data_IF_437151202659
#
_entry.id   IF_437151202659
#
_cell.length_a   1.000
_cell.length_b   1.000
_cell.length_c   1.000
_cell.angle_alpha   90.00
_cell.angle_beta   90.00
_cell.angle_gamma   90.00
#
_symmetry.space_group_name_H-M   'P 1'
#
loop_
_entity.id
_entity.type
_entity.pdbx_description
1 polymer ?
#
# COMPACT_ATOMS: atom_id res chain seq x y z
N UNK A 1 8.35 -3.18 -8.78
CA UNK A 1 9.57 -2.42 -8.71
C UNK A 1 8.40 -1.00 -7.89
N UNK A 2 8.93 -0.01 -7.20
CA UNK A 2 7.96 0.64 -6.32
C UNK A 2 8.96 2.21 -6.95
N UNK A 3 8.19 3.32 -7.37
CA UNK A 3 8.16 4.50 -8.30
C UNK A 3 7.51 5.45 -7.07
N UNK A 4 7.99 6.78 -6.72
CA UNK A 4 7.29 7.58 -5.58
C UNK A 4 7.33 9.00 -6.11
N UNK A 5 6.36 9.52 -5.81
CA UNK A 5 6.16 10.81 -6.02
C UNK A 5 5.62 11.32 -4.85
N UNK A 6 6.32 12.76 -4.76
CA UNK A 6 5.78 13.34 -3.79
C UNK A 6 6.15 13.24 -2.43
N UNK A 7 5.07 13.83 -1.23
CA UNK A 7 5.55 13.02 0.28
C UNK A 7 7.10 13.82 0.66
N UNK A 8 6.98 13.57 1.67
CA UNK A 8 9.02 13.89 2.37
C UNK A 8 9.74 12.79 2.38
N UNK A 9 11.04 12.60 2.65
CA UNK A 9 12.14 11.94 2.39
C UNK A 9 11.26 10.42 3.32
N UNK A 10 10.98 10.93 4.35
CA UNK A 10 10.38 9.88 5.92
C UNK A 10 9.45 9.06 5.17
N UNK A 11 8.19 9.63 4.54
CA UNK A 11 7.29 9.24 3.67
C UNK A 11 7.50 8.35 2.59
N UNK A 12 8.24 8.76 1.88
CA UNK A 12 9.30 7.86 0.96
C UNK A 12 10.00 6.67 1.23
N UNK A 13 10.74 7.32 2.63
CA UNK A 13 11.66 5.79 2.60
C UNK A 13 10.46 4.95 3.26
N UNK A 14 9.20 5.12 3.98
CA UNK A 14 8.21 4.14 4.76
C UNK A 14 7.81 3.43 3.89
N UNK A 15 6.95 4.12 2.65
CA UNK A 15 6.53 3.35 1.58
C UNK A 15 7.18 2.29 0.51
N UNK A 16 8.45 2.62 0.82
CA UNK A 16 9.69 1.72 0.33
C UNK A 16 9.61 0.59 1.47
N UNK A 17 9.71 0.31 2.56
CA UNK A 17 9.87 -0.21 3.68
C UNK A 17 8.52 -1.39 3.57
N UNK A 18 7.82 -0.62 3.71
CA UNK A 18 5.91 -1.35 3.46
C UNK A 18 5.41 -1.72 2.29
N UNK A 19 6.17 -1.22 0.93
CA UNK A 19 6.25 -2.26 -0.55
C UNK A 19 6.83 -3.59 -0.28
N UNK A 20 8.18 -3.45 -0.12
CA UNK A 20 9.07 -4.86 0.56
C UNK A 20 8.41 -5.53 1.26
N UNK A 21 7.69 -5.09 2.46
CA UNK A 21 7.12 -6.00 3.58
C UNK A 21 5.83 -6.62 3.13
N UNK A 22 5.13 -5.72 2.40
CA UNK A 22 3.58 -6.38 2.20
C UNK A 22 3.61 -7.34 0.97
N UNK A 23 4.91 -7.07 -0.13
CA UNK A 23 4.91 -8.00 -0.80
C UNK A 23 5.56 -9.46 -0.66
N UNK A 24 6.26 -9.40 0.52
CA UNK A 24 6.90 -10.74 1.43
C UNK A 24 5.23 -11.40 1.93
N UNK A 25 4.73 -10.53 2.85
CA UNK A 25 3.59 -10.64 4.25
C UNK A 25 2.17 -11.66 3.14
N UNK A 26 2.42 -10.80 1.82
CA UNK A 26 1.17 -11.31 0.85
C UNK A 26 1.12 -12.23 0.11
N UNK A 27 2.70 -12.81 0.25
CA UNK A 27 3.32 -13.77 -1.39
C UNK A 27 2.86 -13.08 -2.26
N UNK A 28 3.59 -12.00 -2.80
CA UNK A 28 2.80 -11.82 -4.19
C UNK A 28 4.14 -12.33 -4.91
N UNK A 29 4.24 -13.26 -5.94
CA UNK A 29 4.84 -14.02 -6.47
C UNK A 29 5.94 -13.30 -7.85
N UNK A 30 5.47 -12.39 -8.14
CA UNK A 30 6.12 -11.39 -9.17
C UNK A 30 5.97 -10.04 -8.70
N UNK A 31 6.71 -9.73 -9.20
CA UNK A 31 7.26 -8.02 -9.44
C UNK A 31 6.12 -7.50 -9.90
N UNK A 32 5.94 -6.18 -9.30
CA UNK A 32 3.98 -5.62 -9.13
C UNK A 32 5.18 -4.18 -9.47
N UNK A 33 4.62 -3.00 -10.45
CA UNK A 33 5.08 -1.96 -10.66
C UNK A 33 4.10 -1.54 -10.02
N UNK A 34 4.43 -0.58 -8.95
CA UNK A 34 3.75 0.55 -8.32
C UNK A 34 4.31 1.90 -8.86
N UNK A 35 3.30 2.81 -9.06
CA UNK A 35 3.07 4.17 -8.67
C UNK A 35 2.96 4.79 -7.67
N UNK A 36 3.72 4.95 -6.93
CA UNK A 36 2.50 5.73 -5.87
C UNK A 36 2.99 7.56 -5.74
N UNK A 37 1.87 7.87 -5.77
CA UNK A 37 1.63 9.51 -5.17
C UNK A 37 1.50 9.63 -3.85
N UNK A 38 2.42 10.44 -3.29
CA UNK A 38 1.72 11.07 -1.67
C UNK A 38 1.36 12.63 -2.27
N UNK A 39 0.12 12.67 -2.48
CA UNK A 39 -0.19 13.72 -2.89
C UNK A 39 -1.67 14.29 -1.69
N UNK A 40 -2.26 15.25 -2.18
CA UNK A 40 -3.64 15.81 -1.54
C UNK A 40 -4.66 14.32 -2.05
N UNK A 41 -5.53 14.00 -1.26
CA UNK A 41 -6.56 12.97 -2.12
C UNK A 41 -7.81 13.56 -1.31
N UNK A 42 -8.65 13.75 -2.30
CA UNK A 42 -10.14 13.82 -1.87
C UNK A 42 -11.03 12.56 -1.80
N UNK A 43 -12.08 12.93 0.06
CA UNK A 43 -12.66 11.98 0.06
C UNK A 43 -12.23 10.33 0.31
N UNK A 44 -10.94 10.11 0.40
CA UNK A 44 -10.40 8.99 0.99
C UNK A 44 -9.07 9.18 1.57
N UNK A 45 -8.17 8.53 2.56
CA UNK A 45 -7.32 8.12 2.83
C UNK A 45 -6.13 7.40 1.48
N UNK A 46 -6.56 7.19 0.65
CA UNK A 46 -5.73 6.31 -0.38
C UNK A 46 -6.88 6.18 -1.56
N UNK A 47 -6.28 5.52 -2.88
CA UNK A 47 -6.56 4.69 -3.88
C UNK A 47 -5.69 4.00 -4.56
N UNK A 48 -6.09 2.85 -5.21
CA UNK A 48 -5.36 2.08 -6.00
C UNK A 48 -6.44 1.99 -6.91
N UNK A 49 -5.74 2.10 -8.38
CA UNK A 49 -6.26 1.46 -9.95
C UNK A 49 -4.90 0.92 -10.87
N UNK A 50 -5.68 0.02 -11.63
CA UNK A 50 -4.59 -1.07 -12.24
C UNK A 50 -4.99 -0.90 -13.79
N UNK A 51 -3.77 -0.64 -14.55
CA UNK A 51 -3.82 -0.52 -15.83
C UNK A 51 -3.35 -1.79 -16.57
N UNK A 52 -3.64 -2.73 -16.20
CA UNK A 52 -3.23 -4.16 -16.65
C UNK A 52 -1.81 -4.46 -16.72
N UNK A 53 -1.34 -5.50 -16.89
CA UNK A 53 -0.23 -5.77 -17.25
C UNK A 53 0.84 -6.19 -15.81
N UNK A 54 0.27 -6.25 -14.53
CA UNK A 54 0.81 -6.11 -13.15
C UNK A 54 1.04 -4.89 -12.70
N UNK A 55 0.76 -3.40 -13.65
CA UNK A 55 0.95 -1.78 -12.92
C UNK A 55 0.05 -1.51 -12.28
N UNK A 56 -0.06 -1.37 -11.02
CA UNK A 56 -0.73 -0.38 -10.41
C UNK A 56 -0.85 1.25 -10.29
N UNK A 57 -1.34 2.06 -9.48
CA UNK A 57 -1.10 3.23 -9.18
C UNK A 57 -1.73 3.34 -8.06
N UNK A 58 -0.74 3.99 -7.04
CA UNK A 58 -1.43 3.96 -5.76
C UNK A 58 -1.49 6.02 -5.46
N UNK A 59 -2.32 5.92 -5.01
CA UNK A 59 -2.63 7.51 -4.68
C UNK A 59 -2.92 7.88 -2.66
N UNK A 60 -1.67 8.23 -2.11
CA UNK A 60 -2.14 8.28 -0.80
C UNK A 60 -1.99 9.77 -0.53
N UNK A 61 -3.49 10.27 0.69
CA UNK A 61 -3.14 11.38 1.48
C UNK A 61 -1.82 11.97 2.06
N UNK A 62 -1.05 13.35 1.73
CA UNK A 62 -0.01 13.30 2.39
C UNK A 62 0.41 13.63 3.25
N UNK A 63 -0.79 14.38 3.96
CA UNK A 63 -1.37 14.42 5.55
C UNK A 63 -1.84 13.45 6.72
N UNK A 64 -1.58 12.29 6.27
CA UNK A 64 -1.45 11.73 7.09
C UNK A 64 -0.61 11.15 8.14
N UNK A 65 -1.05 10.73 9.43
CA UNK A 65 -0.23 10.30 10.41
C UNK A 65 0.49 9.09 10.10
N UNK A 66 1.54 8.90 10.55
CA UNK A 66 2.53 7.35 10.52
C UNK A 66 1.31 6.33 10.37
N UNK A 67 1.05 6.56 11.21
CA UNK A 67 0.00 4.73 11.96
C UNK A 67 -0.75 5.12 10.81
N UNK A 68 -1.57 6.14 10.16
CA UNK A 68 -2.57 5.84 9.21
C UNK A 68 -1.79 5.84 7.76
N UNK A 69 -0.92 5.82 7.43
CA UNK A 69 0.29 6.13 6.22
C UNK A 69 -0.09 4.47 5.47
N UNK A 70 0.88 3.54 7.29
CA UNK A 70 1.07 2.28 7.20
C UNK A 70 -0.60 1.74 7.14
N UNK A 71 -1.19 1.99 7.87
CA UNK A 71 -2.58 1.15 7.59
C UNK A 71 -3.09 1.48 6.10
N UNK A 72 -3.34 2.57 5.67
CA UNK A 72 -4.06 3.01 3.87
C UNK A 72 -2.89 2.00 2.86
N UNK A 73 -1.51 2.36 3.48
CA UNK A 73 -0.35 1.33 2.55
C UNK A 73 -0.93 0.12 2.50
N UNK A 74 -1.28 -0.69 3.56
CA UNK A 74 -1.36 -2.07 3.57
C UNK A 74 -2.92 -2.28 3.17
N UNK A 75 -3.89 -1.43 3.20
CA UNK A 75 -5.22 -1.59 3.07
C UNK A 75 -5.07 -1.64 1.41
N UNK A 76 -4.25 -0.65 0.46
CA UNK A 76 -4.19 -0.54 -0.98
C UNK A 76 -3.04 -2.22 -1.47
N UNK A 77 -1.96 -2.35 -0.71
CA UNK A 77 -1.49 -3.64 -1.11
C UNK A 77 -2.65 -4.61 -1.17
N UNK A 78 -3.62 -5.54 -0.41
CA UNK A 78 -4.81 -6.17 -0.01
C UNK A 78 -5.11 -6.13 -1.33
N UNK A 79 -6.05 -4.70 -1.88
CA UNK A 79 -6.55 -4.60 -2.94
C UNK A 79 -5.50 -4.97 -4.20
N UNK A 80 -4.48 -4.94 -4.09
CA UNK A 80 -3.31 -5.36 -5.26
C UNK A 80 -3.26 -6.78 -5.43
N UNK A 81 -3.16 -7.16 -4.42
CA UNK A 81 -2.92 -8.56 -4.20
C UNK A 81 -4.16 -9.19 -4.99
N UNK A 82 -5.90 -8.66 -4.59
CA UNK A 82 -6.76 -8.97 -4.93
C UNK A 82 -7.32 -9.09 -6.05
N UNK A 83 -6.59 -8.03 -7.40
CA UNK A 83 -6.47 -7.62 -8.50
C UNK A 83 -5.61 -8.94 -9.34
N UNK A 84 -3.99 -9.42 -8.39
CA UNK A 84 -3.14 -10.22 -8.96
C UNK A 84 -3.72 -11.70 -9.07
N UNK A 85 -4.63 -11.90 -7.72
CA UNK A 85 -5.75 -13.61 -7.93
C UNK A 85 -7.06 -13.26 -8.38
N UNK A 86 -7.48 -12.49 -9.56
CA UNK A 86 -8.66 -12.49 -9.72
C UNK A 86 -9.29 -12.18 -8.85
N UNK A 87 -9.20 -11.63 -8.00
CA UNK A 87 -10.52 -11.78 -6.76
C UNK A 87 -11.19 -10.61 -6.96
N UNK A 88 -12.62 -10.81 -7.03
CA UNK A 88 -13.01 -9.66 -6.57
C UNK A 88 -12.59 -8.77 -5.47
N UNK A 89 -12.58 -7.27 -6.24
CA UNK A 89 -12.22 -6.23 -5.17
C UNK A 89 -12.76 -5.88 -3.78
N UNK A 90 -12.81 -6.47 -2.70
CA UNK A 90 -13.61 -6.57 -1.43
C UNK A 90 -13.09 -5.59 0.01
N UNK A 91 -13.50 -4.14 0.00
CA UNK A 91 -13.57 -3.54 0.94
C UNK A 91 -13.32 -4.14 2.37
N UNK A 92 -14.40 -4.93 2.47
CA UNK A 92 -14.91 -5.34 3.62
C UNK A 92 -13.86 -6.49 4.38
N UNK A 93 -12.76 -7.07 3.57
CA UNK A 93 -11.72 -8.23 3.36
C UNK A 93 -10.41 -7.63 3.55
N UNK A 94 -9.93 -5.88 2.83
CA UNK A 94 -8.99 -5.28 3.24
C UNK A 94 -9.29 -4.28 4.49
N UNK A 95 -10.43 -4.13 4.74
CA UNK A 95 -10.76 -3.57 6.10
C UNK A 95 -10.22 -4.83 7.50
N UNK A 96 -10.35 -6.00 7.38
CA UNK A 96 -10.22 -7.07 8.52
C UNK A 96 -8.58 -7.21 7.88
N UNK A 97 -8.08 -6.88 6.97
CA UNK A 97 -6.57 -7.59 7.15
C UNK A 97 -5.83 -6.48 7.14
N UNK A 98 -5.98 -5.18 6.88
CA UNK A 98 -4.91 -4.06 6.67
C UNK A 98 -4.16 -3.72 8.36
N UNK A 99 -5.46 -4.19 9.30
CA UNK A 99 -4.92 -3.99 10.52
C UNK A 99 -3.79 -4.75 11.06
N UNK A 100 -4.02 -6.03 10.90
CA UNK A 100 -2.91 -6.84 10.80
C UNK A 100 -1.93 -7.09 10.68
N UNK A 101 -1.75 -6.30 9.13
CA UNK A 101 -0.29 -6.48 8.62
C UNK A 101 0.47 -4.83 9.13
N UNK A 102 -0.55 -4.21 9.48
CA UNK A 102 -0.14 -2.97 9.80
C UNK A 102 0.82 -2.96 11.03
N UNK A 103 0.27 -3.73 12.28
CA UNK A 103 0.37 -4.02 13.66
C UNK A 103 1.85 -5.19 13.24
N UNK A 104 2.04 -6.18 12.37
CA UNK A 104 2.82 -6.95 11.74
C UNK A 104 4.26 -6.27 11.66
N UNK A 105 3.87 -5.03 10.51
CA UNK A 105 5.14 -3.86 9.39
C UNK A 105 5.82 -3.79 11.49
N UNK A 106 4.55 -2.73 12.15
CA UNK A 106 5.25 -1.98 13.10
C UNK A 106 5.79 -2.85 14.03
N UNK A 107 5.59 -4.27 14.37
CA UNK A 107 6.34 -5.03 15.45
C UNK A 107 7.50 -5.53 15.08
N UNK A 108 7.66 -5.34 14.01
CA UNK A 108 9.31 -5.66 13.33
C UNK A 108 10.35 -5.15 13.26
N UNK A 109 9.61 -3.45 13.14
CA UNK A 109 10.01 -2.55 13.17
C UNK A 109 10.35 -1.53 14.08
N UNK A 110 10.40 -2.14 15.59
CA UNK A 110 9.97 -1.64 16.49
C UNK A 110 11.48 -1.76 17.03
N UNK A 111 12.63 -1.27 17.07
CA UNK A 111 14.08 -1.35 17.39
C UNK A 111 14.55 -0.41 17.60
#
# INVERSE_FOLDING_TARGET
>A
MIYIEGGTKSQQQLAKDLYYFCSQALSIKKPVDIDLRIQDVDHAEAWTDHEGEGKFYIDIKKDLTTSQFITAFCHEMIHVIQHLRDKPISEKEAYKLEVGLAEQFKSLNKS
#
